data_IF_163340892782
#
_entry.id   IF_163340892782
#
_cell.length_a   1.000
_cell.length_b   1.000
_cell.length_c   1.000
_cell.angle_alpha   90.00
_cell.angle_beta   90.00
_cell.angle_gamma   90.00
#
_symmetry.space_group_name_H-M   'P 1'
#
loop_
_entity.id
_entity.type
_entity.pdbx_description
1 polymer ?
#
# COMPACT_ATOMS: atom_id res chain seq x y z
N UNK A 1 -10.92 -32.58 -15.63
CA UNK A 1 -10.47 -31.44 -14.83
C UNK A 1 -10.53 -31.43 -13.51
N UNK A 2 -9.26 -31.08 -12.43
CA UNK A 2 -9.48 -31.15 -11.36
C UNK A 2 -10.46 -30.41 -10.56
N UNK A 3 -10.59 -30.90 -9.11
CA UNK A 3 -11.97 -30.90 -8.72
C UNK A 3 -11.85 -29.40 -8.19
N UNK A 4 -13.12 -28.15 -8.41
CA UNK A 4 -12.82 -27.35 -7.54
C UNK A 4 -13.20 -26.74 -6.73
N UNK A 5 -12.47 -26.13 -6.01
CA UNK A 5 -12.70 -25.79 -4.35
C UNK A 5 -12.46 -26.74 -3.47
N UNK A 6 -11.46 -26.88 -2.68
CA UNK A 6 -11.75 -27.27 -1.15
C UNK A 6 -11.44 -25.91 -0.77
N UNK A 7 -12.84 -25.64 -0.44
CA UNK A 7 -13.03 -24.49 0.47
C UNK A 7 -12.18 -24.86 1.90
N UNK A 8 -11.39 -23.39 1.79
CA UNK A 8 -11.09 -22.87 3.03
C UNK A 8 -11.24 -23.00 3.93
N UNK A 9 -11.62 -23.29 4.94
CA UNK A 9 -12.24 -23.44 6.15
C UNK A 9 -11.43 -23.01 7.20
N UNK A 10 -11.76 -21.78 8.17
CA UNK A 10 -10.66 -21.33 9.50
C UNK A 10 -10.98 -22.62 10.39
N UNK A 11 -9.80 -23.15 10.61
CA UNK A 11 -9.67 -23.81 11.81
C UNK A 11 -8.97 -23.40 12.96
N UNK A 12 -7.40 -22.89 12.77
CA UNK A 12 -6.54 -22.03 13.25
C UNK A 12 -5.34 -21.88 11.89
N UNK A 13 -4.74 -20.38 12.51
CA UNK A 13 -3.77 -20.06 11.72
C UNK A 13 -3.29 -21.17 11.03
N UNK A 14 -2.33 -21.60 11.97
CA UNK A 14 -1.45 -22.50 11.16
C UNK A 14 -1.84 -23.59 10.00
N UNK A 15 -2.90 -24.58 10.21
CA UNK A 15 -3.46 -24.79 9.02
C UNK A 15 -3.88 -24.28 8.19
N UNK A 16 -4.90 -23.04 8.58
CA UNK A 16 -5.25 -22.27 7.10
C UNK A 16 -3.63 -21.59 6.48
N UNK A 17 -2.72 -21.73 7.07
CA UNK A 17 -1.41 -21.37 6.61
C UNK A 17 -1.03 -22.78 5.70
N UNK A 18 -0.81 -23.57 6.34
CA UNK A 18 -0.64 -24.80 5.58
C UNK A 18 -1.34 -25.34 4.14
N UNK A 19 -2.42 -24.96 4.52
CA UNK A 19 -3.68 -25.13 3.32
C UNK A 19 -3.37 -24.53 1.91
N UNK A 20 -3.15 -23.00 2.43
CA UNK A 20 -2.88 -22.18 1.19
C UNK A 20 -1.45 -22.28 0.94
N UNK A 21 -0.47 -23.10 1.58
CA UNK A 21 0.86 -23.38 0.55
C UNK A 21 1.08 -24.24 0.06
N UNK A 22 0.15 -25.59 0.39
CA UNK A 22 -0.12 -26.61 -0.48
C UNK A 22 -1.15 -26.36 -1.59
N UNK A 23 -1.64 -25.13 -1.61
CA UNK A 23 -2.86 -24.72 -2.93
C UNK A 23 -1.31 -24.10 -3.71
N UNK A 24 -0.31 -23.79 -3.21
CA UNK A 24 0.69 -22.66 -3.84
C UNK A 24 1.34 -24.16 -5.02
N UNK A 25 1.98 -25.00 -4.02
CA UNK A 25 2.58 -25.91 -4.45
C UNK A 25 1.90 -26.50 -5.64
N UNK A 26 0.43 -27.26 -5.93
CA UNK A 26 -0.04 -27.70 -6.67
C UNK A 26 -1.25 -26.66 -7.76
N UNK A 27 -1.49 -25.62 -7.83
CA UNK A 27 -1.84 -24.49 -8.35
C UNK A 27 -1.49 -24.36 -9.53
N UNK A 28 -2.06 -23.98 -10.81
CA UNK A 28 -1.44 -23.25 -11.48
C UNK A 28 -0.89 -22.09 -11.44
N UNK A 29 -0.45 -21.04 -12.26
CA UNK A 29 0.72 -19.96 -11.79
C UNK A 29 0.00 -19.11 -11.41
N UNK A 30 -1.48 -18.52 -11.98
CA UNK A 30 -1.79 -17.30 -11.45
C UNK A 30 -2.67 -17.78 -10.40
N UNK A 31 -3.09 -18.69 -9.93
CA UNK A 31 -3.80 -19.03 -8.38
C UNK A 31 -2.34 -19.00 -7.61
N UNK A 32 -1.44 -20.08 -7.88
CA UNK A 32 0.08 -20.20 -6.96
C UNK A 32 0.64 -18.60 -6.80
N UNK A 33 0.18 -17.73 -7.67
CA UNK A 33 0.79 -16.57 -7.48
C UNK A 33 -0.31 -15.87 -6.62
N UNK A 34 -1.45 -15.75 -6.04
CA UNK A 34 -2.04 -15.33 -5.56
C UNK A 34 -2.32 -16.23 -4.63
N UNK A 35 -2.12 -17.48 -4.29
CA UNK A 35 -1.92 -17.87 -2.71
C UNK A 35 -0.74 -17.70 -2.06
N UNK A 36 0.80 -17.72 -2.72
CA UNK A 36 1.87 -17.01 -2.24
C UNK A 36 1.39 -15.67 -1.92
N UNK A 37 1.08 -15.12 -2.66
CA UNK A 37 1.05 -13.19 -2.43
C UNK A 37 0.38 -13.05 -0.99
N UNK A 38 -0.71 -14.09 -0.62
CA UNK A 38 -1.21 -14.13 0.53
C UNK A 38 -1.08 -14.29 2.20
N UNK A 39 -0.03 -15.32 1.89
CA UNK A 39 0.87 -15.87 2.55
C UNK A 39 0.81 -15.14 3.76
N UNK A 40 1.73 -13.77 3.67
CA UNK A 40 2.07 -13.14 4.60
C UNK A 40 1.20 -12.89 5.15
N UNK A 41 -0.20 -12.93 5.37
CA UNK A 41 -1.36 -12.44 5.96
C UNK A 41 -1.90 -13.35 6.72
N UNK A 42 -1.18 -14.46 6.74
CA UNK A 42 -1.17 -15.64 8.03
C UNK A 42 -0.34 -15.60 9.03
N UNK A 43 0.93 -14.94 8.97
CA UNK A 43 1.97 -14.71 10.17
C UNK A 43 2.50 -15.69 10.72
N UNK A 44 2.13 -16.90 10.17
CA UNK A 44 2.47 -18.05 10.72
C UNK A 44 4.21 -18.38 10.75
N UNK A 45 4.57 -19.08 11.60
CA UNK A 45 5.47 -19.67 12.16
C UNK A 45 5.98 -21.45 11.37
N UNK A 46 4.83 -21.92 11.38
CA UNK A 46 4.39 -23.35 11.37
C UNK A 46 5.21 -23.35 9.71
N UNK A 47 5.09 -22.39 8.79
CA UNK A 47 5.15 -22.76 7.15
C UNK A 47 6.82 -21.69 6.79
N UNK A 48 7.61 -21.39 7.97
CA UNK A 48 8.43 -21.02 7.83
C UNK A 48 9.80 -21.23 7.31
N UNK A 49 10.04 -22.91 7.42
CA UNK A 49 10.67 -23.69 6.41
C UNK A 49 10.66 -24.02 5.39
N UNK A 50 9.34 -24.02 4.72
CA UNK A 50 8.46 -24.10 3.76
C UNK A 50 8.71 -23.31 3.19
N UNK A 51 8.45 -22.00 3.81
CA UNK A 51 9.11 -20.56 3.01
C UNK A 51 10.15 -20.34 2.54
N UNK A 52 11.25 -20.83 3.49
CA UNK A 52 12.58 -20.33 3.27
C UNK A 52 13.33 -21.19 2.29
N UNK A 53 13.01 -22.87 1.61
CA UNK A 53 13.35 -23.57 1.19
C UNK A 53 12.59 -23.01 -0.57
N UNK A 54 11.55 -21.90 -0.75
CA UNK A 54 11.23 -21.70 -2.22
C UNK A 54 12.03 -20.33 -1.79
N UNK A 55 12.31 -19.80 -0.94
CA UNK A 55 13.46 -18.18 -1.40
C UNK A 55 14.58 -18.80 -1.64
N UNK A 56 15.23 -20.04 -1.42
CA UNK A 56 16.54 -20.55 -1.81
C UNK A 56 16.49 -21.33 -2.72
N UNK A 57 15.43 -21.93 -3.43
CA UNK A 57 15.66 -22.67 -4.80
C UNK A 57 15.55 -22.00 -5.86
N UNK A 58 16.82 -21.82 -6.53
CA UNK A 58 17.21 -21.56 -7.83
C UNK A 58 16.19 -21.76 -8.99
N UNK A 59 15.65 -23.06 -9.15
CA UNK A 59 14.45 -22.72 -10.03
C UNK A 59 12.90 -22.27 -9.91
N UNK A 60 12.69 -21.62 -8.66
CA UNK A 60 11.45 -20.69 -8.32
C UNK A 60 11.80 -19.82 -8.94
N UNK A 61 10.78 -19.29 -9.56
CA UNK A 61 10.58 -18.11 -10.38
C UNK A 61 10.86 -17.00 -9.22
N UNK A 62 11.42 -15.62 -9.40
CA UNK A 62 11.94 -14.19 -8.81
C UNK A 62 10.49 -13.68 -8.21
N UNK A 63 9.65 -13.81 -8.74
CA UNK A 63 8.33 -13.32 -8.37
C UNK A 63 7.62 -14.58 -6.95
N UNK A 64 7.63 -15.48 -6.97
CA UNK A 64 7.93 -17.11 -5.94
C UNK A 64 8.54 -16.82 -5.03
N UNK A 65 9.95 -16.80 -4.96
CA UNK A 65 10.94 -16.06 -3.75
C UNK A 65 10.47 -15.18 -3.46
N UNK A 66 9.90 -13.94 -4.21
CA UNK A 66 9.82 -12.62 -3.27
C UNK A 66 8.46 -12.63 -2.28
N UNK A 67 7.52 -13.36 -2.66
CA UNK A 67 6.45 -13.26 -1.99
C UNK A 67 6.47 -14.31 -0.79
N UNK A 68 7.62 -15.14 -1.25
CA UNK A 68 7.88 -16.02 0.05
C UNK A 68 8.22 -15.30 0.95
N UNK A 69 9.62 -14.71 0.52
CA UNK A 69 10.30 -13.40 1.69
C UNK A 69 9.87 -12.35 2.35
N UNK A 70 8.68 -11.77 1.40
CA UNK A 70 7.71 -11.03 2.20
C UNK A 70 6.50 -11.74 3.25
N UNK A 71 6.65 -13.02 3.04
CA UNK A 71 5.73 -13.83 4.10
C UNK A 71 5.99 -14.07 5.63
N UNK A 72 7.70 -14.75 5.25
CA UNK A 72 8.66 -15.10 6.33
C UNK A 72 8.85 -13.16 7.14
N UNK A 73 9.02 -11.94 6.37
CA UNK A 73 9.24 -10.87 7.10
C UNK A 73 8.16 -10.49 7.78
N UNK A 74 6.57 -10.74 7.66
CA UNK A 74 5.44 -10.76 8.45
C UNK A 74 5.63 -11.87 9.03
N UNK A 75 6.35 -12.61 9.26
CA UNK A 75 6.16 -14.19 11.00
C UNK A 75 6.62 -12.98 11.88
N UNK A 76 5.90 -12.92 12.91
CA UNK A 76 6.08 -12.67 14.05
C UNK A 76 7.69 -13.22 14.92
N UNK A 77 8.31 -12.65 15.67
CA UNK A 77 9.49 -12.61 16.41
C UNK A 77 10.61 -12.37 15.79
N UNK A 78 11.64 -13.06 15.99
CA UNK A 78 13.04 -12.86 15.98
C UNK A 78 13.90 -13.67 14.47
N UNK A 79 13.49 -13.64 13.30
CA UNK A 79 13.86 -14.27 12.03
C UNK A 79 15.15 -14.13 12.13
N UNK A 80 16.31 -14.76 12.07
CA UNK A 80 17.90 -14.43 11.94
C UNK A 80 17.84 -15.52 10.46
N UNK A 81 17.74 -15.15 9.39
CA UNK A 81 18.14 -15.90 8.09
C UNK A 81 19.74 -15.13 7.24
N UNK A 82 20.85 -16.01 8.03
CA UNK A 82 22.15 -15.51 7.41
C UNK A 82 22.34 -16.31 5.92
N UNK A 83 21.96 -17.48 5.62
CA UNK A 83 22.05 -17.95 4.72
C UNK A 83 21.14 -17.18 3.44
N UNK A 84 20.41 -15.71 3.35
CA UNK A 84 20.06 -14.95 2.40
C UNK A 84 20.82 -13.50 2.10
N UNK A 85 21.88 -13.82 2.34
CA UNK A 85 23.27 -12.97 2.45
C UNK A 85 23.31 -12.90 0.81
N UNK A 86 23.39 -14.59 0.25
CA UNK A 86 24.01 -14.22 -1.59
C UNK A 86 23.04 -13.68 -2.26
N UNK A 87 21.58 -13.18 -1.97
CA UNK A 87 21.13 -12.39 -2.37
C UNK A 87 20.97 -10.81 -2.21
N UNK A 88 22.16 -10.36 -1.34
CA UNK A 88 22.81 -9.31 -1.14
C UNK A 88 23.76 -8.73 -1.45
N UNK A 89 24.04 -9.80 -2.89
CA UNK A 89 25.76 -9.90 -3.21
C UNK A 89 25.40 -9.66 -5.14
N UNK A 90 24.22 -9.95 -5.22
CA UNK A 90 24.43 -10.72 -6.69
C UNK A 90 23.87 -9.28 -7.49
N UNK A 91 24.94 -9.88 -8.97
CA UNK A 91 25.98 -8.70 -9.97
C UNK A 91 24.66 -8.24 -10.35
N UNK A 92 25.35 -6.94 -11.13
CA UNK A 92 25.17 -5.50 -12.39
C UNK A 92 24.87 -6.73 -13.74
N UNK A 93 25.18 -7.77 -13.82
CA UNK A 93 24.97 -8.60 -14.98
C UNK A 93 23.58 -9.36 -14.89
N UNK A 94 22.92 -9.79 -13.92
CA UNK A 94 21.87 -10.06 -13.49
C UNK A 94 20.76 -9.25 -13.65
N UNK A 95 19.87 -9.09 -14.56
CA UNK A 95 18.87 -8.77 -13.77
C UNK A 95 18.16 -8.48 -12.70
N UNK A 96 18.76 -7.66 -11.64
CA UNK A 96 18.47 -8.46 -10.26
C UNK A 96 17.24 -7.52 -9.87
N UNK A 97 16.64 -8.16 -9.63
CA UNK A 97 15.11 -7.74 -9.53
C UNK A 97 14.82 -7.21 -8.47
N UNK A 98 15.15 -5.68 -8.07
CA UNK A 98 15.40 -4.13 -7.17
C UNK A 98 14.50 -4.73 -6.66
N UNK A 99 13.03 -5.30 -6.25
CA UNK A 99 11.84 -5.20 -5.61
C UNK A 99 12.58 -6.61 -4.93
N UNK A 100 13.16 -7.22 -5.67
CA UNK A 100 13.72 -9.06 -4.01
C UNK A 100 14.58 -7.82 -3.30
N UNK A 101 15.75 -6.71 -3.07
CA UNK A 101 16.53 -6.49 -2.61
C UNK A 101 15.71 -5.68 -1.59
N UNK A 102 14.94 -4.96 -2.29
CA UNK A 102 13.18 -4.30 -1.46
C UNK A 102 12.59 -5.29 -0.27
N UNK A 103 12.42 -6.60 -0.90
CA UNK A 103 12.15 -7.10 -0.42
C UNK A 103 12.83 -7.88 1.30
N UNK A 104 14.16 -8.25 0.97
CA UNK A 104 15.10 -8.07 1.56
C UNK A 104 15.51 -7.00 3.03
N UNK A 105 15.54 -5.90 2.34
CA UNK A 105 15.39 -4.92 3.22
C UNK A 105 13.87 -4.47 4.44
N UNK A 106 12.89 -4.92 3.76
CA UNK A 106 11.60 -4.87 4.53
C UNK A 106 11.73 -6.24 5.59
N UNK A 107 12.53 -7.41 5.01
CA UNK A 107 12.79 -8.50 6.01
C UNK A 107 13.98 -7.70 7.54
N UNK A 108 15.29 -7.48 7.01
CA UNK A 108 15.81 -6.61 7.63
C UNK A 108 15.05 -5.87 8.75
N UNK A 109 14.64 -4.83 7.96
CA UNK A 109 13.57 -3.91 9.36
C UNK A 109 12.78 -4.53 10.09
N UNK A 110 12.02 -5.59 9.44
CA UNK A 110 11.60 -6.49 10.52
C UNK A 110 11.89 -7.51 11.59
N UNK A 111 13.09 -7.73 10.86
CA UNK A 111 13.94 -8.55 11.80
C UNK A 111 15.54 -8.00 12.30
N UNK A 112 16.09 -7.10 13.16
CA UNK A 112 17.19 -6.40 12.90
C UNK A 112 18.24 -7.27 13.26
N UNK A 113 18.18 -8.48 13.16
CA UNK A 113 19.51 -9.30 14.04
C UNK A 113 19.93 -9.49 12.21
N UNK A 114 19.30 -9.42 11.08
CA UNK A 114 19.53 -9.53 9.74
C UNK A 114 20.83 -8.63 9.08
N UNK A 115 20.29 -7.45 10.22
CA UNK A 115 20.76 -6.01 9.52
C UNK A 115 22.55 -6.03 9.10
N UNK A 116 23.10 -6.91 10.25
CA UNK A 116 24.72 -6.90 10.26
C UNK A 116 24.92 -7.81 9.12
N UNK A 117 25.06 -8.91 9.12
CA UNK A 117 24.98 -9.65 7.75
C UNK A 117 24.25 -8.68 6.19
N UNK A 118 23.35 -8.27 5.95
CA UNK A 118 23.42 -7.87 4.68
C UNK A 118 23.74 -6.35 4.65
N UNK A 119 24.09 -5.62 5.64
CA UNK A 119 25.04 -4.32 5.48
C UNK A 119 26.64 -5.02 5.45
N UNK A 120 27.30 -6.24 6.02
CA UNK A 120 28.22 -6.66 5.48
C UNK A 120 28.13 -7.09 3.97
N UNK A 121 27.93 -7.67 3.83
CA UNK A 121 27.53 -8.60 1.92
C UNK A 121 27.96 -6.73 1.25
N UNK A 122 27.25 -6.35 1.58
CA UNK A 122 26.57 -5.00 0.85
C UNK A 122 27.73 -4.37 0.32
N UNK A 123 28.83 -3.92 2.13
CA UNK A 123 29.66 -2.99 2.23
C UNK A 123 31.12 -3.77 1.09
N UNK A 124 30.94 -4.93 0.80
CA UNK A 124 31.63 -5.24 0.06
C UNK A 124 31.73 -5.21 -1.88
N UNK A 125 30.19 -4.30 -1.80
CA UNK A 125 29.95 -3.88 -3.49
C UNK A 125 30.64 -3.11 -3.70
N UNK A 126 30.60 -2.70 -4.95
CA UNK A 126 30.92 -1.16 -5.84
C UNK A 126 30.44 0.11 -4.74
N UNK A 127 31.42 0.75 -4.55
CA UNK A 127 30.59 2.02 -3.92
C UNK A 127 29.57 2.72 -4.36
N UNK A 128 29.16 2.88 -5.34
CA UNK A 128 27.96 3.40 -6.18
C UNK A 128 26.81 2.54 -5.78
N UNK A 129 27.31 1.14 -5.53
CA UNK A 129 25.82 0.13 -5.49
C UNK A 129 26.08 0.33 -3.95
N UNK A 130 26.35 0.59 -2.87
CA UNK A 130 26.72 0.73 -1.57
C UNK A 130 25.87 1.99 -1.13
N UNK A 131 26.28 3.23 -1.79
CA UNK A 131 25.93 4.14 -2.04
C UNK A 131 23.93 4.11 -1.87
N UNK A 132 23.81 3.08 -3.20
CA UNK A 132 22.41 3.28 -3.43
C UNK A 132 21.83 2.65 -2.25
N UNK A 133 22.19 1.17 -2.20
CA UNK A 133 21.42 0.55 -1.39
C UNK A 133 21.17 0.72 0.17
N UNK A 134 22.27 1.31 0.99
CA UNK A 134 22.33 3.04 1.94
C UNK A 134 21.25 4.41 1.57
N UNK A 135 21.10 4.70 0.51
CA UNK A 135 20.09 5.70 0.63
C UNK A 135 18.42 5.12 0.48
N UNK A 136 18.52 3.58 -0.30
CA UNK A 136 17.43 2.99 -0.41
C UNK A 136 17.05 2.63 1.29
N UNK A 137 17.95 2.26 1.89
CA UNK A 137 17.78 1.74 2.81
C UNK A 137 16.90 2.84 4.12
N UNK A 138 17.07 4.04 4.11
CA UNK A 138 17.03 5.17 4.62
C UNK A 138 15.14 4.95 4.63
N UNK A 139 14.59 4.55 3.71
CA UNK A 139 12.81 4.86 3.49
C UNK A 139 12.23 3.69 4.10
N UNK A 140 13.16 2.55 4.80
CA UNK A 140 12.78 1.09 5.21
C UNK A 140 12.94 1.23 7.06
N UNK A 141 13.78 2.02 7.50
CA UNK A 141 13.96 2.29 8.78
C UNK A 141 12.98 3.50 9.61
N UNK A 142 12.15 3.76 9.23
CA UNK A 142 11.46 4.66 9.63
C UNK A 142 10.30 4.67 11.32
N UNK A 143 10.68 3.62 11.34
CA UNK A 143 10.09 2.58 12.30
C UNK A 143 10.76 2.19 13.73
N UNK A 144 10.99 3.16 14.86
CA UNK A 144 11.28 2.37 16.24
C UNK A 144 12.33 2.37 16.50
N UNK A 145 13.52 2.38 15.29
CA UNK A 145 14.50 2.15 15.80
C UNK A 145 15.38 3.10 14.28
N UNK A 146 16.22 4.45 15.11
CA UNK A 146 16.65 5.60 14.03
C UNK A 146 17.64 5.42 13.67
N UNK A 147 17.77 4.45 12.60
CA UNK A 147 18.97 3.59 11.66
C UNK A 147 19.48 5.19 11.31
N UNK A 148 18.81 5.91 10.47
CA UNK A 148 18.88 6.88 9.45
C UNK A 148 20.07 7.74 10.29
N UNK A 149 20.56 7.83 11.01
CA UNK A 149 21.85 9.17 11.07
C UNK A 149 23.17 7.90 11.01
N UNK A 150 23.06 6.67 11.37
CA UNK A 150 24.34 5.41 11.15
C UNK A 150 24.29 5.47 9.89
N UNK A 151 23.67 5.53 9.20
CA UNK A 151 23.17 5.13 7.03
C UNK A 151 24.16 6.45 6.78
N UNK A 152 23.36 7.62 6.85
CA UNK A 152 23.49 9.18 6.78
C UNK A 152 25.49 9.21 6.64
N UNK A 153 26.05 9.02 8.36
CA UNK A 153 27.20 8.98 8.38
C UNK A 153 27.94 7.57 7.54
N UNK A 154 28.10 6.74 7.69
CA UNK A 154 28.27 5.89 6.29
C UNK A 154 28.15 6.21 5.21
N UNK A 155 27.17 6.65 4.39
CA UNK A 155 27.03 7.51 3.28
C UNK A 155 27.85 8.57 3.09
N UNK A 156 28.46 9.65 3.76
CA UNK A 156 28.88 10.80 3.97
C UNK A 156 30.49 10.08 3.90
N UNK A 157 30.86 8.92 4.92
CA UNK A 157 32.10 8.25 4.53
C UNK A 157 32.46 8.21 3.18
N UNK A 158 31.63 7.05 2.90
CA UNK A 158 31.40 6.53 1.41
C UNK A 158 31.90 7.85 0.45
N UNK A 159 31.18 9.29 0.54
CA UNK A 159 31.40 10.15 -0.62
C UNK A 159 32.30 10.85 -0.20
N UNK A 160 33.01 10.93 0.72
CA UNK A 160 34.24 11.63 0.86
C UNK A 160 35.56 10.85 0.58
N UNK A 161 35.31 9.43 0.51
CA UNK A 161 36.16 8.60 -0.28
C UNK A 161 36.02 8.65 -1.99
N UNK A 162 34.77 8.63 -2.22
CA UNK A 162 34.44 8.85 -3.47
C UNK A 162 33.85 9.89 -3.93
N UNK A 163 33.97 11.21 -3.82
CA UNK A 163 33.26 12.49 -4.06
C UNK A 163 32.45 12.49 -5.46
N UNK A 164 32.84 11.68 -6.66
CA UNK A 164 32.07 11.95 -7.84
C UNK A 164 31.10 11.22 -7.80
N UNK A 165 30.55 10.66 -6.45
CA UNK A 165 29.43 9.74 -6.36
C UNK A 165 28.12 10.25 -5.46
N UNK A 166 28.43 11.98 -5.32
CA UNK A 166 27.53 12.86 -4.95
C UNK A 166 26.31 12.96 -6.09
N UNK A 167 25.01 12.43 -5.69
CA UNK A 167 24.37 13.35 -6.42
C UNK A 167 22.90 14.21 -5.92
N UNK A 168 22.16 14.78 -6.40
CA UNK A 168 20.76 15.31 -5.48
C UNK A 168 20.13 14.42 -4.84
N UNK A 169 19.92 13.24 -5.41
CA UNK A 169 19.21 12.56 -4.57
C UNK A 169 19.83 11.94 -2.96
N UNK A 170 21.54 12.19 -2.92
CA UNK A 170 21.74 11.66 -2.36
C UNK A 170 22.06 13.01 -0.73
N UNK A 171 21.70 14.18 -1.60
CA UNK A 171 21.85 15.33 -1.23
C UNK A 171 20.76 15.61 -0.27
N UNK A 172 19.55 15.14 -1.11
CA UNK A 172 18.17 15.13 -0.32
C UNK A 172 17.97 14.47 0.65
N UNK A 173 18.52 13.15 0.41
CA UNK A 173 18.29 11.68 1.83
C UNK A 173 18.78 12.71 2.76
N UNK A 174 20.42 12.69 2.88
CA UNK A 174 21.35 13.55 3.63
C UNK A 174 20.62 15.01 4.46
N UNK A 175 20.39 15.91 3.58
CA UNK A 175 19.31 17.11 4.14
C UNK A 175 17.84 16.39 4.98
N UNK A 176 17.28 15.99 4.22
CA UNK A 176 15.73 15.58 4.39
C UNK A 176 15.48 14.80 5.44
N UNK A 177 16.44 13.60 5.37
CA UNK A 177 16.57 12.38 6.38
C UNK A 177 17.31 12.38 7.54
N UNK A 178 18.30 12.53 7.51
CA UNK A 178 19.20 13.07 9.17
C UNK A 178 18.82 14.25 9.64
N UNK A 179 19.08 15.52 8.85
CA UNK A 179 19.42 16.62 9.04
C UNK A 179 20.08 17.01 10.36
N UNK A 180 21.52 16.36 11.01
CA UNK A 180 22.23 16.27 11.86
C UNK A 180 22.55 18.06 11.81
N UNK A 181 23.00 18.79 12.50
CA UNK A 181 24.02 19.37 12.56
C UNK A 181 25.73 19.58 11.80
N UNK A 182 26.16 18.31 12.10
CA UNK A 182 27.06 17.69 11.22
C UNK A 182 27.00 17.33 9.85
N UNK A 183 26.00 16.68 9.35
CA UNK A 183 25.61 16.83 8.15
C UNK A 183 25.37 17.87 7.26
N UNK A 184 24.61 18.74 8.01
CA UNK A 184 24.49 19.93 7.53
C UNK A 184 25.88 20.70 7.19
N UNK A 185 26.76 21.18 8.56
CA UNK A 185 27.90 21.60 7.72
C UNK A 185 28.75 20.68 6.56
N UNK A 186 28.86 19.40 7.20
CA UNK A 186 29.45 18.73 5.88
C UNK A 186 28.53 18.88 4.35
N UNK A 187 27.66 19.67 3.91
CA UNK A 187 26.57 20.02 2.98
C UNK A 187 27.62 21.45 3.07
N UNK A 188 27.75 22.50 3.81
CA UNK A 188 27.60 23.52 3.71
C UNK A 188 29.33 23.62 3.01
N UNK A 189 30.17 22.56 3.00
CA UNK A 189 31.41 22.85 3.05
C UNK A 189 31.47 22.32 1.41
N UNK A 190 30.17 21.69 1.02
CA UNK A 190 30.56 21.31 -0.66
C UNK A 190 29.67 22.47 -1.52
N UNK A 191 28.94 23.45 -0.52
CA UNK A 191 28.32 24.35 -1.46
C UNK A 191 28.27 24.43 -2.69
N UNK A 192 29.59 24.98 -3.36
CA UNK A 192 29.54 25.12 -4.89
C UNK A 192 29.20 24.19 -5.82
N UNK A 193 29.10 22.63 -5.21
CA UNK A 193 29.07 21.20 -5.55
C UNK A 193 27.69 21.28 -6.36
N UNK A 194 26.89 21.66 -4.30
CA UNK A 194 25.14 21.63 -4.18
C UNK A 194 24.44 22.56 -5.43
N UNK A 195 25.13 23.54 -5.28
CA UNK A 195 24.88 24.54 -6.70
C UNK A 195 24.96 23.59 -8.50
N UNK A 196 26.29 23.47 -8.57
CA UNK A 196 26.69 22.82 -9.74
C UNK A 196 25.81 21.69 -10.22
N UNK A 197 25.29 20.76 -9.40
CA UNK A 197 24.61 19.72 -9.73
C UNK A 197 23.16 19.99 -9.66
N UNK A 198 22.61 21.27 -9.08
CA UNK A 198 21.14 22.21 -9.15
C UNK A 198 21.01 22.62 -10.55
N UNK A 199 22.52 23.09 -11.51
CA UNK A 199 22.19 23.70 -12.36
C UNK A 199 22.49 22.65 -13.31
N UNK A 200 22.77 21.43 -13.65
CA UNK A 200 23.21 20.45 -14.66
C UNK A 200 22.27 18.92 -14.06
N UNK A 201 21.45 19.01 -13.04
CA UNK A 201 20.69 18.19 -12.71
C UNK A 201 19.23 18.23 -13.27
N UNK A 202 18.39 16.88 -13.57
CA UNK A 202 17.12 16.87 -13.90
C UNK A 202 16.21 17.51 -13.28
N UNK A 203 15.18 18.76 -13.76
CA UNK A 203 14.06 19.46 -12.93
C UNK A 203 12.92 18.99 -11.68
N UNK A 204 12.89 17.87 -11.86
CA UNK A 204 12.39 17.02 -10.99
C UNK A 204 12.94 17.40 -9.93
N UNK A 205 14.30 16.22 -10.13
CA UNK A 205 15.05 16.42 -8.38
C UNK A 205 15.71 17.49 -8.03
N UNK A 206 15.63 18.65 -8.78
CA UNK A 206 16.45 19.97 -8.81
C UNK A 206 15.16 20.96 -7.91
N UNK A 207 14.37 20.77 -8.54
CA UNK A 207 13.06 21.24 -7.53
C UNK A 207 12.44 21.03 -6.80
N UNK A 208 12.56 19.48 -6.39
CA UNK A 208 12.27 18.77 -4.98
C UNK A 208 13.04 19.45 -3.81
N UNK A 209 14.31 19.84 -4.32
CA UNK A 209 15.69 20.04 -3.30
C UNK A 209 15.37 21.55 -2.86
N UNK A 210 15.08 22.79 -4.26
CA UNK A 210 14.95 24.14 -3.91
C UNK A 210 13.53 24.29 -3.12
N UNK A 211 12.69 23.59 -3.32
CA UNK A 211 11.09 23.85 -2.63
C UNK A 211 11.48 23.80 -1.14
N UNK A 212 12.40 22.80 -0.67
CA UNK A 212 12.26 22.66 0.59
C UNK A 212 13.74 23.29 1.10
N UNK A 213 14.07 24.02 0.95
CA UNK A 213 15.66 24.46 0.77
C UNK A 213 16.05 25.51 0.53
N UNK A 214 15.25 26.63 1.05
CA UNK A 214 15.46 27.98 0.98
C UNK A 214 17.07 28.74 0.72
N UNK A 215 17.71 28.40 1.50
CA UNK A 215 18.94 28.88 0.96
C UNK A 215 19.46 28.36 -0.16
N UNK A 216 19.32 27.41 -0.59
CA UNK A 216 20.19 26.60 -1.77
C UNK A 216 19.55 27.22 -3.18
N UNK A 217 17.92 27.42 -2.71
CA UNK A 217 17.11 28.11 -3.80
C UNK A 217 17.59 29.55 -4.07
N UNK A 218 17.93 30.53 -3.04
CA UNK A 218 18.30 31.97 -2.75
C UNK A 218 19.68 31.61 -4.03
N UNK A 219 20.93 30.75 -3.40
CA UNK A 219 22.05 30.67 -3.84
C UNK A 219 21.72 30.24 -5.67
N UNK A 220 21.17 29.26 -5.77
CA UNK A 220 20.89 28.64 -7.33
C UNK A 220 19.99 29.80 -7.81
N UNK A 221 19.25 30.39 -7.90
CA UNK A 221 18.56 31.54 -8.69
C UNK A 221 20.01 32.78 -8.75
N UNK A 222 20.63 33.10 -7.66
CA UNK A 222 21.37 34.39 -8.11
C UNK A 222 22.63 33.68 -8.98
N UNK A 223 22.64 32.30 -8.89
CA UNK A 223 23.95 32.12 -9.89
C UNK A 223 23.25 31.64 -11.57
N UNK A 224 22.00 31.27 -11.58
CA UNK A 224 20.85 31.21 -12.76
C UNK A 224 20.10 31.78 -12.50
N UNK A 225 19.36 33.20 -13.00
CA UNK A 225 17.97 33.56 -12.85
C UNK A 225 16.90 33.19 -13.67
N UNK A 226 17.56 32.56 -14.81
CA UNK A 226 16.19 32.26 -15.93
C UNK A 226 15.27 30.48 -15.06
N UNK A 227 15.83 29.98 -13.82
CA UNK A 227 15.28 28.70 -13.51
C UNK A 227 14.53 29.81 -12.48
N UNK A 228 14.23 31.12 -12.50
CA UNK A 228 13.16 31.56 -11.66
C UNK A 228 12.11 31.42 -11.98
N UNK A 229 11.76 31.43 -13.35
CA UNK A 229 10.59 31.52 -13.99
C UNK A 229 10.00 29.87 -14.48
N UNK A 230 11.00 29.18 -14.45
CA UNK A 230 10.96 27.55 -14.65
C UNK A 230 9.72 27.03 -13.31
N UNK A 231 11.15 27.42 -12.18
CA UNK A 231 10.66 27.18 -10.90
C UNK A 231 8.54 27.54 -10.46
N UNK A 232 8.84 28.54 -11.23
CA UNK A 232 7.17 29.27 -10.67
C UNK A 232 6.33 28.42 -11.53
N UNK A 233 6.54 28.33 -12.86
CA UNK A 233 5.87 27.49 -13.90
C UNK A 233 5.44 25.94 -13.28
N UNK A 234 6.37 25.59 -12.67
CA UNK A 234 6.28 23.81 -11.97
C UNK A 234 5.54 23.97 -10.90
N UNK A 235 5.69 25.10 -9.61
CA UNK A 235 4.59 25.24 -8.94
C UNK A 235 3.29 25.18 -9.27
N UNK A 236 2.66 26.83 -10.42
CA UNK A 236 1.26 26.42 -10.96
C UNK A 236 1.31 25.35 -11.41
N UNK A 237 1.75 24.43 -12.31
CA UNK A 237 1.83 22.83 -12.43
C UNK A 237 1.37 21.98 -11.92
N UNK A 238 1.95 21.80 -10.68
CA UNK A 238 1.98 21.19 -9.42
C UNK A 238 0.54 21.76 -8.58
N UNK A 239 0.25 22.90 -8.58
CA UNK A 239 -0.86 23.77 -7.76
C UNK A 239 -2.08 22.99 -8.54
N UNK A 240 -2.53 23.35 -9.60
CA UNK A 240 -2.75 22.41 -10.82
C UNK A 240 -3.33 21.32 -10.24
N UNK A 241 -2.39 19.87 -10.76
CA UNK A 241 -2.37 18.73 -10.23
C UNK A 241 -3.47 18.60 -8.73
N UNK A 242 -2.93 19.36 -7.89
CA UNK A 242 -3.18 18.99 -6.32
C UNK A 242 -4.83 19.58 -6.71
N UNK A 243 -5.01 20.99 -7.12
CA UNK A 243 -6.53 20.90 -7.24
C UNK A 243 -7.21 20.21 -8.28
N UNK A 244 -6.90 19.64 -8.81
CA UNK A 244 -7.45 18.73 -9.86
C UNK A 244 -7.72 16.99 -8.88
N UNK A 245 -6.70 16.35 -7.94
CA UNK A 245 -6.59 15.55 -7.41
C UNK A 245 -7.37 15.37 -6.22
N UNK A 246 -7.81 16.17 -5.47
CA UNK A 246 -8.16 16.97 -4.18
C UNK A 246 -9.44 17.94 -4.40
N UNK A 247 -10.45 17.82 -5.20
CA UNK A 247 -11.12 19.03 -5.04
C UNK A 247 -11.90 19.19 -4.25
N UNK A 248 -12.66 20.48 -4.18
CA UNK A 248 -13.25 21.05 -2.90
C UNK A 248 -13.98 19.88 -2.33
N UNK A 249 -14.23 20.26 -0.63
CA UNK A 249 -15.66 19.31 -0.44
C UNK A 249 -17.23 19.38 -1.10
N UNK A 250 -17.23 18.17 -1.17
CA UNK A 250 -19.01 18.64 -2.27
C UNK A 250 -19.71 18.31 -1.27
N UNK A 251 -21.17 18.75 -1.29
CA UNK A 251 -21.84 18.69 -0.23
C UNK A 251 -23.20 17.74 -0.52
N UNK A 252 -22.93 16.44 -0.51
CA UNK A 252 -23.30 14.95 -1.30
C UNK A 252 -24.48 14.77 -0.34
N UNK A 253 -24.50 15.35 0.66
CA UNK A 253 -25.68 15.06 1.66
C UNK A 253 -26.93 15.66 1.09
N UNK A 254 -26.84 16.58 0.52
CA UNK A 254 -27.76 17.46 -0.90
C UNK A 254 -28.85 16.42 -1.10
N UNK A 255 -27.51 15.75 -1.67
CA UNK A 255 -28.32 14.78 -3.19
C UNK A 255 -29.54 13.82 -2.45
N UNK A 256 -30.42 13.96 -3.74
CA UNK A 256 -31.65 12.93 -3.54
C UNK A 256 -31.38 11.59 -3.44
N UNK A 257 -30.62 11.25 -3.94
CA UNK A 257 -30.27 9.65 -3.83
C UNK A 257 -29.60 9.57 -1.79
N UNK A 258 -28.26 10.19 -1.69
CA UNK A 258 -28.35 10.25 -0.13
C UNK A 258 -29.54 10.23 0.63
N UNK A 259 -30.51 11.36 0.22
CA UNK A 259 -31.43 11.50 2.01
C UNK A 259 -32.07 10.55 1.95
N UNK A 260 -32.51 10.04 0.51
CA UNK A 260 -33.33 8.59 0.43
C UNK A 260 -32.86 7.55 1.33
N UNK A 261 -31.28 7.36 0.56
CA UNK A 261 -30.66 5.89 1.27
C UNK A 261 -30.56 6.14 3.42
N UNK A 262 -30.64 7.69 3.47
CA UNK A 262 -30.01 7.93 4.79
C UNK A 262 -31.18 7.88 5.39
N UNK A 263 -32.58 8.11 5.19
CA UNK A 263 -33.55 8.09 5.51
C UNK A 263 -34.30 6.73 5.76
N UNK A 264 -33.66 5.91 4.81
CA UNK A 264 -33.94 4.58 5.44
C UNK A 264 -33.11 3.68 6.02
N UNK A 265 -31.76 4.86 6.48
CA UNK A 265 -30.73 3.77 7.51
C UNK A 265 -31.53 4.31 9.03
N UNK A 266 -31.67 5.86 8.50
CA UNK A 266 -32.31 6.36 10.21
C UNK A 266 -33.84 5.22 10.72
N UNK A 267 -34.48 5.42 9.81
CA UNK A 267 -35.98 4.21 9.82
C UNK A 267 -35.17 2.94 10.32
N UNK A 268 -34.55 2.38 9.79
CA UNK A 268 -33.36 0.74 10.35
C UNK A 268 -33.19 0.70 11.56
N UNK A 269 -32.62 2.12 11.77
CA UNK A 269 -31.82 2.44 13.13
C UNK A 269 -32.87 2.25 14.36
N UNK A 270 -34.36 2.81 13.55
CA UNK A 270 -35.17 2.81 14.79
C UNK A 270 -35.97 1.32 14.76
N UNK A 271 -35.51 0.63 14.04
CA UNK A 271 -36.46 -0.79 14.39
C UNK A 271 -37.46 -1.03 13.02
N UNK A 272 -37.24 -0.01 11.50
CA UNK A 272 -37.39 -0.22 11.08
C UNK A 272 -37.14 -1.64 9.97
N UNK A 273 -37.97 -3.28 9.96
CA UNK A 273 -37.06 -4.21 9.27
C UNK A 273 -37.57 -3.71 7.70
N UNK A 274 -38.34 -3.17 7.38
CA UNK A 274 -38.90 -2.98 5.76
C UNK A 274 -37.86 -1.75 5.34
N UNK A 275 -37.36 -0.93 6.01
CA UNK A 275 -36.55 0.37 5.47
C UNK A 275 -34.64 -0.84 5.32
N UNK A 276 -34.20 -1.62 6.40
CA UNK A 276 -33.54 -2.64 6.23
C UNK A 276 -33.75 -3.61 5.69
N UNK A 277 -34.81 -3.65 4.94
CA UNK A 277 -34.91 -4.73 3.06
C UNK A 277 -34.72 -4.32 1.99
N UNK A 278 -35.33 -2.71 2.21
CA UNK A 278 -35.09 -1.93 1.30
C UNK A 278 -33.43 -1.68 1.05
N UNK A 279 -33.01 -1.43 1.78
CA UNK A 279 -31.51 -1.07 1.88
C UNK A 279 -30.58 -2.57 1.59
N UNK A 280 -30.98 -3.10 2.09
CA UNK A 280 -30.02 -4.80 1.32
C UNK A 280 -31.01 -5.38 -0.28
N UNK A 281 -31.89 -4.51 -0.08
CA UNK A 281 -32.51 -4.89 -1.67
C UNK A 281 -31.48 -4.40 -2.58
N UNK A 282 -31.21 -2.85 -2.39
CA UNK A 282 -30.25 -1.47 -3.11
C UNK A 282 -28.66 -2.37 -3.34
N UNK A 283 -28.49 -3.25 -1.97
CA UNK A 283 -26.73 -3.63 -2.37
C UNK A 283 -27.06 -5.43 -2.82
N UNK A 284 -28.02 -5.87 -3.12
CA UNK A 284 -28.11 -6.97 -3.97
C UNK A 284 -28.54 -6.98 -5.17
N UNK A 285 -29.15 -5.76 -5.50
CA UNK A 285 -30.33 -5.95 -6.87
C UNK A 285 -29.44 -4.39 -7.58
N UNK A 286 -29.05 -3.78 -7.40
CA UNK A 286 -28.47 -2.25 -7.78
C UNK A 286 -27.36 -2.59 -8.84
N UNK A 287 -28.02 -2.81 -10.25
CA UNK A 287 -26.71 -2.57 -11.03
C UNK A 287 -26.59 -1.22 -11.95
N UNK A 288 -27.14 -0.84 -11.75
CA UNK A 288 -27.42 0.35 -12.78
C UNK A 288 -26.40 1.68 -12.21
N UNK A 289 -26.39 1.65 -10.79
CA UNK A 289 -26.25 2.72 -10.07
C UNK A 289 -25.27 2.44 -8.70
N UNK A 290 -23.99 2.22 -9.25
CA UNK A 290 -22.65 1.82 -8.33
C UNK A 290 -22.39 2.49 -7.16
N UNK A 291 -22.56 4.17 -7.68
CA UNK A 291 -22.21 4.99 -6.26
C UNK A 291 -23.25 4.39 -5.13
N UNK A 292 -24.84 4.93 -5.52
CA UNK A 292 -25.74 4.16 -5.06
C UNK A 292 -25.54 3.27 -4.44
N UNK A 293 -25.44 2.06 -5.10
CA UNK A 293 -24.61 0.96 -4.00
C UNK A 293 -23.75 0.72 -2.97
N UNK A 294 -22.46 1.56 -3.73
CA UNK A 294 -21.34 1.59 -2.56
C UNK A 294 -22.03 2.18 -1.37
N UNK A 295 -22.81 3.61 -1.44
CA UNK A 295 -23.20 3.92 -0.44
C UNK A 295 -24.48 3.13 0.36
N UNK A 296 -25.11 2.39 -0.22
CA UNK A 296 -26.38 1.71 0.67
C UNK A 296 -25.26 0.81 1.39
N UNK A 297 -24.26 -0.11 0.70
CA UNK A 297 -23.59 -0.69 0.95
C UNK A 297 -22.85 0.07 2.52
N UNK A 298 -21.80 0.88 2.05
CA UNK A 298 -21.54 1.64 3.24
C UNK A 298 -22.55 1.79 5.11
N UNK A 299 -23.88 2.16 4.54
CA UNK A 299 -24.72 2.24 5.41
C UNK A 299 -25.44 0.71 6.03
N UNK A 300 -25.61 -0.07 5.10
CA UNK A 300 -25.94 -1.38 5.49
C UNK A 300 -24.98 -1.32 6.48
N UNK A 301 -23.25 -1.27 6.34
CA UNK A 301 -22.68 -1.96 7.37
C UNK A 301 -22.91 -1.19 8.65
N UNK A 302 -22.89 0.14 8.65
CA UNK A 302 -23.15 0.62 10.28
C UNK A 302 -24.32 -0.17 10.95
N UNK A 303 -25.42 -0.84 10.38
CA UNK A 303 -26.80 -1.27 11.09
C UNK A 303 -25.63 -2.82 11.68
N UNK A 304 -24.61 -3.56 11.40
CA UNK A 304 -24.45 -4.45 11.71
C UNK A 304 -24.69 -5.01 13.32
N UNK A 305 -25.16 -3.90 14.26
CA UNK A 305 -25.18 -4.17 15.73
C UNK A 305 -26.86 -4.58 15.83
N UNK A 306 -27.51 -4.37 15.18
CA UNK A 306 -29.08 -4.52 14.86
C UNK A 306 -29.51 -5.59 14.21
N UNK A 307 -28.94 -5.96 12.92
CA UNK A 307 -29.23 -6.89 12.02
C UNK A 307 -28.54 -7.77 11.34
N UNK A 308 -28.40 -8.54 11.15
CA UNK A 308 -27.94 -9.72 10.42
C UNK A 308 -27.64 -9.60 8.64
N UNK A 309 -26.77 -8.53 9.08
CA UNK A 309 -26.23 -7.62 7.41
C UNK A 309 -24.89 -8.57 6.67
N UNK A 310 -24.30 -9.88 7.31
CA UNK A 310 -23.73 -10.63 6.63
C UNK A 310 -24.10 -11.08 5.13
N UNK A 311 -25.32 -12.24 4.86
CA UNK A 311 -25.69 -12.56 3.62
C UNK A 311 -25.39 -11.28 2.81
N UNK A 312 -25.54 -10.07 3.03
CA UNK A 312 -25.87 -8.92 1.44
C UNK A 312 -24.43 -8.44 1.67
N UNK A 313 -23.66 -8.52 2.28
CA UNK A 313 -22.12 -7.93 2.24
C UNK A 313 -21.23 -8.99 1.65
N UNK A 314 -21.73 -10.18 2.17
CA UNK A 314 -21.27 -11.31 1.17
C UNK A 314 -21.13 -11.17 0.33
N UNK A 315 -22.76 -11.22 -0.09
CA UNK A 315 -23.02 -11.21 -1.82
C UNK A 315 -22.10 -10.01 -2.47
N UNK A 316 -22.26 -8.70 -1.62
CA UNK A 316 -21.26 -7.06 -2.51
C UNK A 316 -20.05 -8.05 -2.47
N UNK A 317 -19.20 -8.46 -1.50
CA UNK A 317 -17.33 -8.85 -1.82
C UNK A 317 -17.06 -9.70 -2.93
N UNK A 318 -18.58 -10.86 -3.24
CA UNK A 318 -17.60 -11.48 -4.15
C UNK A 318 -18.41 -11.22 -4.99
N UNK A 319 -19.00 -10.60 -5.12
CA UNK A 319 -20.13 -10.64 -6.70
C UNK A 319 -20.25 -9.28 -7.50
N UNK A 320 -19.99 -8.20 -6.91
CA UNK A 320 -20.28 -6.28 -7.41
C UNK A 320 -19.40 -6.86 -8.64
N UNK A 321 -20.16 -6.10 -9.92
CA UNK A 321 -19.64 -5.66 -10.97
C UNK A 321 -18.78 -4.60 -11.22
N UNK A 322 -17.94 -3.74 -10.14
CA UNK A 322 -17.54 -2.23 -9.84
C UNK A 322 -16.13 -2.70 -10.04
N UNK A 323 -15.52 -3.97 -10.58
CA UNK A 323 -14.25 -3.92 -11.64
C UNK A 323 -14.35 -4.34 -12.93
N UNK A 324 -15.72 -3.68 -13.34
CA UNK A 324 -15.10 -3.82 -15.10
C UNK A 324 -15.79 -1.83 -15.79
N UNK A 325 -16.32 -1.79 -15.27
CA UNK A 325 -16.54 0.12 -15.47
C UNK A 325 -16.09 1.11 -15.89
N UNK A 326 -14.99 1.49 -15.04
CA UNK A 326 -14.69 2.41 -14.80
C UNK A 326 -12.43 1.97 -14.74
N UNK A 327 -11.92 3.00 -16.12
CA UNK A 327 -10.71 2.22 -15.80
C UNK A 327 -9.87 3.66 -14.99
N UNK A 328 -10.29 4.21 -14.52
CA UNK A 328 -9.99 4.95 -13.24
C UNK A 328 -9.85 4.13 -12.23
N UNK A 329 -8.44 4.35 -11.38
CA UNK A 329 -8.12 3.43 -10.29
C UNK A 329 -9.06 4.03 -9.09
N UNK A 330 -9.31 5.39 -9.08
CA UNK A 330 -10.27 5.67 -8.02
C UNK A 330 -11.96 5.01 -7.74
N UNK A 331 -12.03 4.51 -8.84
CA UNK A 331 -14.07 3.83 -8.57
C UNK A 331 -13.84 2.18 -9.08
N UNK A 332 -12.56 2.13 -8.87
CA UNK A 332 -12.35 0.30 -9.17
C UNK A 332 -13.18 0.01 -8.20
N UNK A 333 -13.33 -1.14 -7.65
CA UNK A 333 -14.19 -2.11 -6.38
C UNK A 333 -14.75 -0.88 -5.06
N UNK A 334 -15.19 -0.54 -5.49
CA UNK A 334 -16.29 0.80 -3.91
C UNK A 334 -17.62 0.17 -3.65
N UNK A 335 -18.05 -0.96 -4.24
CA UNK A 335 -19.06 -1.83 -3.34
C UNK A 335 -18.42 -2.75 -2.71
N UNK A 336 -17.27 -3.52 -3.62
CA UNK A 336 -16.84 -4.63 -2.58
C UNK A 336 -15.70 -3.76 -1.45
N UNK A 337 -15.06 -2.56 -1.90
CA UNK A 337 -14.35 -1.59 -0.48
C UNK A 337 -15.45 -2.01 0.98
N UNK A 338 -16.45 -1.37 0.33
CA UNK A 338 -17.15 -0.86 1.31
C UNK A 338 -17.77 -2.47 2.01
N UNK A 339 -18.15 -3.45 1.60
CA UNK A 339 -18.68 -4.63 2.02
C UNK A 339 -17.40 -4.78 2.94
N UNK A 340 -16.30 -4.92 2.24
CA UNK A 340 -14.98 -5.35 3.12
C UNK A 340 -14.59 -4.83 4.41
N UNK A 341 -14.74 -3.41 4.53
CA UNK A 341 -14.53 -2.32 5.46
C UNK A 341 -15.67 -2.87 6.24
N UNK A 342 -16.72 -2.79 6.22
CA UNK A 342 -18.02 -3.33 7.24
C UNK A 342 -17.52 -4.92 7.86
N UNK A 343 -17.58 -5.63 6.93
CA UNK A 343 -17.25 -6.65 7.32
C UNK A 343 -16.02 -7.13 8.12
N UNK A 344 -14.85 -6.21 7.99
CA UNK A 344 -13.41 -6.68 8.78
C UNK A 344 -13.89 -6.60 10.39
N UNK A 345 -14.81 -5.67 10.61
CA UNK A 345 -15.48 -5.53 12.15
C UNK A 345 -16.20 -6.43 12.56
N UNK A 346 -16.49 -7.79 11.69
CA UNK A 346 -16.99 -8.60 12.20
C UNK A 346 -16.24 -9.89 12.58
N UNK A 347 -15.42 -10.10 13.07
CA UNK A 347 -14.65 -11.20 13.13
C UNK A 347 -15.15 -12.50 13.38
N UNK A 348 -15.64 -13.29 12.34
CA UNK A 348 -15.69 -14.89 12.51
C UNK A 348 -15.31 -15.56 11.16
N UNK A 349 -15.38 -16.79 11.20
CA UNK A 349 -14.46 -17.74 10.67
C UNK A 349 -15.16 -17.41 8.79
N UNK A 350 -16.85 -16.99 9.27
CA UNK A 350 -17.51 -17.00 7.64
C UNK A 350 -17.25 -15.89 7.27
N UNK A 351 -16.65 -15.18 7.76
CA UNK A 351 -16.79 -13.86 7.18
C UNK A 351 -14.81 -13.68 6.89
N UNK A 352 -14.37 -14.57 8.08
CA UNK A 352 -12.57 -14.84 7.27
C UNK A 352 -12.65 -15.40 5.98
N UNK A 353 -13.47 -16.56 6.04
CA UNK A 353 -13.25 -17.51 4.70
C UNK A 353 -14.45 -16.38 3.19
N UNK A 354 -14.97 -16.14 4.05
CA UNK A 354 -15.29 -14.99 2.86
C UNK A 354 -14.65 -13.54 1.90
N UNK A 355 -13.63 -13.54 3.02
CA UNK A 355 -12.76 -12.67 2.17
C UNK A 355 -11.38 -13.41 1.26
N UNK A 356 -11.12 -14.54 2.03
CA UNK A 356 -10.28 -15.29 1.38
C UNK A 356 -10.92 -15.54 -0.44
N UNK A 357 -12.08 -16.47 -0.40
CA UNK A 357 -12.83 -16.32 -1.40
C UNK A 357 -12.68 -15.41 -2.36
N UNK A 358 -13.05 -13.78 -1.40
CA UNK A 358 -13.03 -12.64 -2.54
C UNK A 358 -11.69 -12.29 -3.17
N UNK A 359 -11.09 -12.66 -2.28
CA UNK A 359 -9.28 -12.50 -3.01
C UNK A 359 -8.91 -13.13 -3.78
N UNK A 360 -9.63 -14.50 -3.93
CA UNK A 360 -9.37 -15.58 -4.92
C UNK A 360 -9.99 -14.84 -6.81
N UNK A 361 -11.38 -14.85 -6.21
CA UNK A 361 -12.40 -14.26 -7.68
C UNK A 361 -12.12 -13.20 -8.33
N UNK A 362 -11.50 -12.10 -7.81
CA UNK A 362 -11.07 -11.14 -9.07
C UNK A 362 -10.41 -9.98 -8.32
N UNK A 363 -9.55 -9.79 -7.43
CA UNK A 363 -8.97 -8.79 -6.60
C UNK A 363 -8.41 -7.94 -7.82
N UNK A 364 -8.64 -6.68 -8.49
CA UNK A 364 -7.83 -5.86 -9.50
C UNK A 364 -7.15 -4.92 -8.58
N UNK A 365 -6.17 -4.60 -8.54
CA UNK A 365 -5.34 -2.90 -8.50
C UNK A 365 -5.40 -3.03 -6.76
N UNK A 366 -5.73 -1.59 -6.15
CA UNK A 366 -5.98 -1.74 -4.69
C UNK A 366 -6.50 -2.59 -3.97
N UNK A 367 -7.48 -3.00 -4.20
CA UNK A 367 -8.97 -3.97 -3.61
C UNK A 367 -7.78 -5.10 -2.60
N UNK A 368 -6.86 -5.77 -3.91
CA UNK A 368 -5.74 -6.83 -3.25
C UNK A 368 -5.09 -6.59 -2.27
N UNK A 369 -4.99 -5.28 -2.19
CA UNK A 369 -3.87 -4.71 -1.09
C UNK A 369 -4.75 -4.60 0.48
N UNK A 370 -6.16 -3.98 0.47
CA UNK A 370 -7.22 -3.89 1.26
C UNK A 370 -7.67 -5.42 1.66
N UNK A 371 -7.60 -6.19 0.44
CA UNK A 371 -8.60 -7.59 1.10
C UNK A 371 -7.03 -8.30 2.02
N UNK A 372 -5.90 -8.18 1.54
CA UNK A 372 -4.41 -8.98 2.24
C UNK A 372 -5.00 -8.16 3.70
N UNK A 373 -4.69 -6.80 3.73
CA UNK A 373 -4.75 -6.28 5.34
C UNK A 373 -6.03 -6.91 6.49
N UNK A 374 -6.91 -6.96 5.56
CA UNK A 374 -7.99 -7.06 5.85
C UNK A 374 -8.14 -8.53 6.91
N UNK A 375 -7.90 -9.73 5.86
CA UNK A 375 -7.36 -11.11 5.92
C UNK A 375 -6.43 -11.22 7.38
N UNK A 376 -5.34 -10.52 7.61
CA UNK A 376 -4.13 -9.91 8.09
C UNK A 376 -4.94 -9.75 9.48
N UNK A 377 -5.58 -9.12 9.84
CA UNK A 377 -6.05 -8.37 10.26
C UNK A 377 -7.75 -9.00 11.38
N UNK A 378 -7.76 -10.15 10.43
CA UNK A 378 -9.49 -11.26 10.74
C UNK A 378 -8.46 -12.61 11.52
N UNK A 379 -7.53 -12.87 10.55
CA UNK A 379 -6.52 -14.04 11.28
C UNK A 379 -6.10 -13.76 12.24
N UNK A 380 -5.24 -12.87 12.88
CA UNK A 380 -4.86 -12.43 14.17
C UNK A 380 -5.95 -12.03 15.17
N UNK A 381 -7.37 -11.42 14.99
CA UNK A 381 -8.48 -11.49 15.97
C UNK A 381 -8.95 -12.97 16.13
N UNK A 382 -9.38 -13.92 15.18
CA UNK A 382 -9.46 -14.90 15.32
C UNK A 382 -8.38 -16.04 15.80
N UNK A 383 -7.34 -15.47 15.95
CA UNK A 383 -6.04 -16.06 16.62
C UNK A 383 -5.89 -15.80 18.31
N UNK A 384 -6.55 -14.66 18.73
CA UNK A 384 -6.72 -14.41 19.77
C UNK A 384 -5.81 -13.34 20.26
N UNK A 385 -5.38 -12.50 19.02
CA UNK A 385 -4.16 -11.23 19.16
C UNK A 385 -5.32 -10.44 19.00
N UNK A 386 -5.31 -9.32 19.99
CA UNK A 386 -6.07 -8.32 20.65
C UNK A 386 -5.18 -6.79 19.46
N UNK A 387 -4.65 -6.75 18.32
CA UNK A 387 -3.94 -5.87 17.93
C UNK A 387 -4.69 -4.86 17.14
N UNK A 388 -4.78 -3.43 17.41
CA UNK A 388 -5.28 -2.80 16.19
C UNK A 388 -5.38 -2.32 14.95
N UNK A 389 -5.87 -2.76 14.05
CA UNK A 389 -5.87 -2.41 12.67
C UNK A 389 -5.10 -1.13 12.49
N UNK A 390 -3.92 -1.72 11.66
CA UNK A 390 -3.19 -0.85 11.22
C UNK A 390 -2.57 -1.34 9.45
N UNK A 391 -3.81 -1.66 8.71
CA UNK A 391 -3.74 -1.32 7.45
C UNK A 391 -4.11 -0.37 6.60
N UNK A 392 -4.05 -0.37 5.18
CA UNK A 392 -4.47 1.07 4.36
C UNK A 392 -6.07 1.16 5.19
N UNK A 393 -6.65 2.34 5.04
CA UNK A 393 -7.63 3.32 5.55
C UNK A 393 -7.81 3.97 4.03
N UNK A 394 -8.86 4.01 3.56
CA UNK A 394 -9.75 5.44 2.78
C UNK A 394 -9.54 6.38 4.14
N UNK A 395 -9.54 7.66 3.68
CA UNK A 395 -9.72 8.78 4.70
C UNK A 395 -11.35 9.04 4.99
N UNK A 396 -12.10 10.08 5.18
CA UNK A 396 -13.26 10.31 5.72
C UNK A 396 -13.97 10.16 4.37
N UNK A 397 -15.68 10.48 4.63
CA UNK A 397 -16.54 10.01 3.14
C UNK A 397 -16.50 10.69 2.54
N UNK A 398 -15.34 12.44 2.50
CA UNK A 398 -15.39 13.05 1.66
C UNK A 398 -13.94 12.71 0.68
N UNK A 399 -13.38 11.83 1.05
CA UNK A 399 -11.77 11.25 0.40
C UNK A 399 -12.81 9.97 -0.94
N UNK A 400 -13.38 9.71 -0.25
CA UNK A 400 -14.37 7.91 -1.36
C UNK A 400 -15.33 9.08 -2.37
N UNK A 401 -14.29 8.49 -3.33
CA UNK A 401 -15.19 9.10 -4.91
C UNK A 401 -16.48 8.80 -4.84
N UNK A 402 -17.28 7.72 -4.72
CA UNK A 402 -18.42 7.83 -4.60
C UNK A 402 -19.66 8.60 -3.94
N UNK A 403 -19.01 9.03 -3.17
CA UNK A 403 -19.91 9.61 -2.16
C UNK A 403 -19.91 11.31 -2.68
N UNK A 404 -18.93 11.86 -3.48
CA UNK A 404 -18.75 12.76 -4.48
C UNK A 404 -19.76 12.77 -5.39
N UNK A 405 -19.67 11.68 -6.01
CA UNK A 405 -20.50 11.55 -7.22
C UNK A 405 -21.79 11.71 -7.25
N UNK A 406 -22.24 11.08 -5.90
CA UNK A 406 -23.74 11.79 -5.60
C UNK A 406 -24.36 12.87 -6.19
N UNK A 407 -23.56 14.11 -5.31
CA UNK A 407 -23.28 15.10 -5.55
C UNK A 407 -23.55 15.56 -7.19
N UNK A 408 -22.93 15.12 -7.93
CA UNK A 408 -22.64 15.92 -9.60
C UNK A 408 -23.75 15.22 -10.38
N UNK A 409 -24.17 13.81 -9.47
CA UNK A 409 -25.54 13.41 -10.14
C UNK A 409 -26.91 14.14 -10.64
N UNK A 410 -26.63 15.54 -9.19
CA UNK A 410 -28.24 16.25 -9.31
C UNK A 410 -28.06 17.64 -10.27
N UNK A 411 -26.96 18.08 -10.34
CA UNK A 411 -26.48 18.85 -11.87
C UNK A 411 -27.19 18.77 -12.91
N UNK A 412 -26.34 17.24 -13.29
CA UNK A 412 -26.88 17.04 -14.87
C UNK A 412 -28.62 16.54 -15.25
N UNK A 413 -29.49 16.49 -14.14
CA UNK A 413 -30.77 16.22 -14.02
C UNK A 413 -31.33 17.42 -14.26
N UNK A 414 -30.63 18.83 -13.57
CA UNK A 414 -31.07 20.41 -13.43
C UNK A 414 -30.65 20.89 -15.30
N UNK A 415 -29.87 20.91 -15.98
CA UNK A 415 -29.19 21.10 -17.60
C UNK A 415 -30.66 20.15 -18.23
N UNK A 416 -30.77 19.46 -18.09
CA UNK A 416 -31.93 18.63 -19.51
C UNK A 416 -33.32 18.77 -18.74
N UNK A 417 -33.70 19.38 -17.29
CA UNK A 417 -34.96 19.66 -17.74
C UNK A 417 -34.76 21.50 -17.97
N UNK A 418 -33.65 21.86 -18.32
CA UNK A 418 -33.77 23.53 -18.59
C UNK A 418 -33.54 23.47 -20.05
N UNK A 419 -33.51 22.03 -21.16
CA UNK A 419 -33.58 22.54 -22.57
C UNK A 419 -34.80 21.84 -23.11
#
# INVERSE_FOLDING_TARGET
MPNPTKRFAWQDRDTAARDLLQLASVAPESLRRRALQLLKAFRSSAIRSDLEQIVLDEKCNGWERRYALRAIAAIPGDNFLPEFARFATASEDSMFDDSLFDDLLRLASSHPRNLQWVFREVEQQDPKVYLQVLNRSTNYFRQGEDLNPILCRRMIEVLEAHPLLLDLKLIGTLYFQDGSESTLEWLHERWDTLIYLCLVGEAKDVFRLLKNWDQLREAVFKNCPSMIEEYKQQQLEVAALRLRFRPAPVDYQSSAVWQELNAWHQAALAGDQQAYGKLARVVYHEQNDLCKRAVATNLLGKLKHQYDVRPALFHALRHAPDDAKYNDLAMSASIRFEAGEALRDIPSPEVWETMIDAFFIRPQNVLESFLSDWIAYLTDRLSGIDAPYSGIKWGDENERFWFRALAESNDSQEEDALS
#
